data_IF_545836648787
#
_entry.id   IF_545836648787
#
_cell.length_a   1.000
_cell.length_b   1.000
_cell.length_c   1.000
_cell.angle_alpha   90.00
_cell.angle_beta   90.00
_cell.angle_gamma   90.00
#
_symmetry.space_group_name_H-M   'P 1'
#
loop_
_entity.id
_entity.type
_entity.pdbx_description
1 polymer ?
#
# COMPACT_ATOMS: atom_id res chain seq x y z
N UNK A 1 -18.57 16.24 34.74
CA UNK A 1 -17.57 15.25 34.17
C UNK A 1 -18.20 14.39 33.20
N UNK A 2 -19.17 13.90 32.77
CA UNK A 2 -19.67 12.83 31.76
C UNK A 2 -19.18 13.36 30.30
N UNK A 3 -19.68 14.83 29.94
CA UNK A 3 -19.17 15.36 28.29
C UNK A 3 -18.00 14.48 28.38
N UNK A 4 -16.61 15.00 29.11
CA UNK A 4 -15.47 14.61 28.64
C UNK A 4 -15.27 13.67 28.02
N UNK A 5 -15.58 12.57 29.02
CA UNK A 5 -15.66 10.73 28.41
C UNK A 5 -16.28 10.63 27.09
N UNK A 6 -17.34 11.25 27.11
CA UNK A 6 -17.92 11.14 25.44
C UNK A 6 -17.38 11.59 24.35
N UNK A 7 -16.59 12.67 24.52
CA UNK A 7 -16.37 13.31 23.52
C UNK A 7 -14.87 12.70 22.92
N UNK A 8 -13.63 12.05 24.26
CA UNK A 8 -12.79 11.11 23.76
C UNK A 8 -13.14 10.06 22.70
N UNK A 9 -14.68 9.43 23.67
CA UNK A 9 -14.63 7.99 22.88
C UNK A 9 -15.20 8.08 21.51
N UNK A 10 -15.50 9.13 20.95
CA UNK A 10 -16.02 9.31 19.84
C UNK A 10 -14.75 10.01 18.91
N UNK A 11 -14.24 10.63 19.33
CA UNK A 11 -12.26 10.80 19.02
C UNK A 11 -11.70 9.29 18.64
N UNK A 12 -11.56 8.76 19.43
CA UNK A 12 -11.34 6.83 19.52
C UNK A 12 -11.64 6.04 18.12
N UNK A 13 -13.01 6.37 18.53
CA UNK A 13 -14.04 5.74 17.22
C UNK A 13 -13.81 6.22 15.59
N UNK A 14 -13.62 7.41 15.66
CA UNK A 14 -13.29 8.09 14.54
C UNK A 14 -11.96 7.90 13.90
N UNK A 15 -10.85 7.65 15.20
CA UNK A 15 -9.42 7.37 14.62
C UNK A 15 -9.35 5.99 14.29
N UNK A 16 -10.26 5.00 14.80
CA UNK A 16 -10.36 3.90 14.23
C UNK A 16 -10.99 3.34 13.21
N UNK A 17 -12.18 3.94 12.72
CA UNK A 17 -12.79 4.24 11.33
C UNK A 17 -11.84 4.52 10.34
N UNK A 18 -10.96 5.80 10.56
CA UNK A 18 -9.93 6.17 9.61
C UNK A 18 -8.76 5.40 9.20
N UNK A 19 -8.53 4.69 10.73
CA UNK A 19 -7.74 3.51 10.35
C UNK A 19 -7.80 1.81 9.35
N UNK A 20 -9.41 1.83 9.51
CA UNK A 20 -9.43 0.97 9.04
C UNK A 20 -10.03 0.84 7.48
N UNK A 21 -10.37 2.26 7.05
CA UNK A 21 -10.04 3.21 5.76
C UNK A 21 -8.73 3.03 5.05
N UNK A 22 -7.83 3.01 5.65
CA UNK A 22 -6.63 3.01 5.54
C UNK A 22 -5.96 1.86 5.09
N UNK A 23 -6.22 0.77 6.08
CA UNK A 23 -6.11 -0.45 5.96
C UNK A 23 -6.55 -1.42 4.53
N UNK A 24 -7.90 -0.95 4.40
CA UNK A 24 -8.73 -1.39 3.43
C UNK A 24 -8.11 -0.33 1.70
N UNK A 25 -7.23 0.59 1.84
CA UNK A 25 -6.91 1.56 0.98
C UNK A 25 -5.81 0.33 0.99
N UNK A 26 -4.53 0.06 1.40
CA UNK A 26 -3.89 -0.39 1.23
C UNK A 26 -3.56 -2.02 0.72
N UNK A 27 -4.62 -2.78 1.37
CA UNK A 27 -5.23 -3.98 0.47
C UNK A 27 -5.25 -3.78 -0.51
N UNK A 28 -5.89 -2.83 -1.16
CA UNK A 28 -6.50 -2.70 -2.82
C UNK A 28 -5.13 -2.33 -2.69
N UNK A 29 -4.65 -1.80 -2.95
CA UNK A 29 -2.90 -0.81 -3.33
C UNK A 29 -2.12 -2.28 -3.42
N UNK A 30 -1.52 -3.78 -2.73
CA UNK A 30 -1.37 -4.55 -2.56
C UNK A 30 -2.08 -5.52 -3.45
N UNK A 31 -3.15 -5.82 -3.61
CA UNK A 31 -4.38 -6.18 -5.01
C UNK A 31 -3.62 -5.63 -6.15
N UNK A 32 -3.75 -4.44 -6.32
CA UNK A 32 -3.32 -3.71 -7.55
C UNK A 32 -2.50 -3.85 -7.92
N UNK A 33 -0.84 -4.15 -7.07
CA UNK A 33 0.40 -4.16 -7.49
C UNK A 33 0.40 -5.63 -7.97
N UNK A 34 0.23 -6.52 -7.27
CA UNK A 34 0.10 -8.36 -7.67
C UNK A 34 -0.93 -7.92 -9.13
N UNK A 35 -1.70 -7.20 -9.94
CA UNK A 35 -2.17 -7.04 -10.65
C UNK A 35 -0.98 -6.61 -12.08
N UNK A 36 -0.41 -5.72 -11.59
CA UNK A 36 0.26 -4.63 -12.40
C UNK A 36 1.69 -5.51 -12.61
N UNK A 37 1.90 -6.36 -11.82
CA UNK A 37 3.37 -7.52 -11.84
C UNK A 37 2.71 -8.47 -12.94
N UNK A 38 1.51 -9.03 -12.38
CA UNK A 38 1.04 -10.47 -13.41
C UNK A 38 1.49 -9.76 -14.73
N UNK A 39 0.56 -8.73 -14.97
CA UNK A 39 0.56 -8.33 -16.40
C UNK A 39 1.82 -7.37 -17.15
N UNK A 40 3.03 -7.35 -16.54
CA UNK A 40 3.90 -7.03 -17.04
C UNK A 40 4.72 -8.46 -16.96
N UNK A 41 4.59 -9.51 -16.38
CA UNK A 41 5.52 -10.52 -16.73
C UNK A 41 4.42 -11.09 -18.12
N UNK A 42 3.38 -10.99 -17.80
CA UNK A 42 2.59 -11.63 -19.53
C UNK A 42 3.31 -11.09 -20.67
N UNK A 43 3.62 -9.42 -20.70
CA UNK A 43 3.78 -8.84 -21.77
C UNK A 43 5.13 -8.98 -22.17
N UNK A 44 6.11 -9.44 -21.11
CA UNK A 44 7.54 -9.66 -21.38
C UNK A 44 7.84 -11.29 -21.86
N UNK A 45 6.70 -11.96 -21.57
CA UNK A 45 6.66 -13.40 -22.22
C UNK A 45 6.46 -13.46 -23.40
N UNK A 46 5.16 -11.75 -23.78
CA UNK A 46 5.06 -12.37 -25.35
C UNK A 46 5.86 -11.27 -26.35
N UNK A 47 6.80 -10.64 -25.48
CA UNK A 47 7.34 -9.98 -26.19
C UNK A 47 8.92 -10.70 -26.88
N UNK A 48 9.05 -11.76 -25.61
CA UNK A 48 10.40 -12.60 -25.74
C UNK A 48 9.42 -13.81 -26.87
N UNK A 49 8.71 -13.59 -27.05
CA UNK A 49 7.91 -15.01 -28.38
C UNK A 49 7.63 -14.50 -29.47
N UNK A 50 7.96 -13.26 -30.07
CA UNK A 50 7.56 -12.65 -30.75
C UNK A 50 9.01 -12.48 -32.08
N UNK A 51 8.96 -13.15 -32.96
CA UNK A 51 10.55 -13.54 -33.82
C UNK A 51 10.58 -12.30 -34.45
N UNK A 52 9.80 -11.89 -34.85
CA UNK A 52 9.37 -10.69 -35.95
C UNK A 52 9.50 -9.78 -35.75
N UNK A 53 9.96 -9.05 -34.76
CA UNK A 53 10.37 -8.06 -34.18
C UNK A 53 12.14 -7.83 -33.98
N UNK A 54 12.53 -6.63 -34.66
CA UNK A 54 13.90 -6.48 -34.51
C UNK A 54 14.24 -6.46 -32.67
N UNK A 55 15.70 -7.47 -32.71
CA UNK A 55 15.64 -7.13 -31.25
C UNK A 55 15.97 -5.92 -30.91
N UNK A 56 16.04 -5.21 -31.48
CA UNK A 56 16.57 -3.36 -30.87
C UNK A 56 15.16 -3.02 -30.49
N UNK A 57 14.12 -3.12 -30.93
CA UNK A 57 12.54 -2.78 -30.59
C UNK A 57 12.17 -3.59 -29.73
N UNK A 58 12.62 -4.82 -29.58
CA UNK A 58 12.08 -5.51 -28.06
C UNK A 58 12.79 -5.06 -26.97
N UNK A 59 14.33 -4.87 -26.90
CA UNK A 59 14.57 -4.60 -25.71
C UNK A 59 14.45 -3.18 -25.50
N UNK A 60 14.21 -2.38 -26.41
CA UNK A 60 13.13 -0.77 -25.66
C UNK A 60 12.02 -1.15 -25.33
N UNK A 61 11.48 -1.83 -25.73
CA UNK A 61 9.83 -1.99 -25.53
C UNK A 61 10.20 -2.98 -23.77
N UNK A 62 11.15 -3.73 -23.82
CA UNK A 62 11.36 -4.26 -22.64
C UNK A 62 11.84 -3.09 -21.40
N UNK A 63 12.80 -1.82 -21.81
CA UNK A 63 13.06 -1.02 -20.89
C UNK A 63 11.75 -0.67 -20.70
N UNK A 64 11.57 -0.02 -21.32
CA UNK A 64 10.14 1.21 -21.07
C UNK A 64 8.94 0.49 -19.86
N UNK A 65 9.10 -0.79 -20.06
CA UNK A 65 7.74 -1.54 -19.33
C UNK A 65 8.55 -2.01 -17.89
N UNK A 66 9.85 -2.18 -17.83
CA UNK A 66 10.77 -2.63 -16.90
C UNK A 66 10.14 -0.64 -16.18
N UNK A 67 11.02 0.48 -16.78
CA UNK A 67 10.52 1.32 -16.04
C UNK A 67 9.66 1.84 -15.48
N UNK A 68 8.29 1.69 -15.92
CA UNK A 68 7.12 2.03 -15.57
C UNK A 68 6.60 1.02 -14.85
N UNK A 69 7.03 -0.18 -14.74
CA UNK A 69 7.03 -1.14 -13.32
C UNK A 69 7.63 -0.78 -12.51
N UNK A 70 8.95 -0.01 -12.60
CA UNK A 70 9.57 -0.27 -11.14
C UNK A 70 8.92 1.18 -10.80
N UNK A 71 8.74 2.06 -11.36
CA UNK A 71 8.34 3.49 -10.94
C UNK A 71 6.78 3.23 -10.29
N UNK A 72 6.12 2.60 -10.63
CA UNK A 72 4.92 1.72 -9.99
C UNK A 72 4.82 1.21 -8.92
N UNK A 73 5.69 0.75 -8.51
CA UNK A 73 6.10 -0.16 -7.30
C UNK A 73 7.12 0.96 -6.37
N UNK A 74 7.72 1.21 -6.87
CA UNK A 74 8.18 2.29 -5.59
C UNK A 74 7.49 3.59 -5.06
N UNK A 75 6.04 3.74 -6.33
CA UNK A 75 5.55 4.48 -5.42
C UNK A 75 4.09 4.11 -4.38
N UNK A 76 3.69 2.55 -4.77
CA UNK A 76 3.38 1.41 -3.55
C UNK A 76 4.19 1.30 -2.61
N UNK A 77 5.71 1.20 -2.76
CA UNK A 77 6.57 1.12 -1.25
C UNK A 77 6.44 1.98 -0.35
N UNK A 78 6.19 3.60 -0.98
CA UNK A 78 6.39 4.48 -0.16
C UNK A 78 5.35 4.47 0.49
N UNK A 79 4.02 3.87 -0.33
CA UNK A 79 2.26 4.24 0.86
C UNK A 79 2.35 3.00 1.35
N UNK A 80 3.15 2.16 1.43
CA UNK A 80 2.92 0.82 2.10
C UNK A 80 3.80 1.22 4.00
N UNK A 81 4.89 1.96 3.60
CA UNK A 81 6.08 2.01 4.41
C UNK A 81 4.99 3.30 5.28
N UNK A 82 4.73 4.28 4.84
CA UNK A 82 3.63 5.43 5.97
C UNK A 82 2.47 4.55 6.44
N UNK A 83 1.66 3.67 5.90
CA UNK A 83 0.83 3.16 6.42
C UNK A 83 1.60 2.58 7.61
N UNK A 84 2.61 1.29 7.28
CA UNK A 84 2.97 0.61 8.24
C UNK A 84 3.02 1.32 10.07
N UNK A 85 4.43 2.89 9.64
CA UNK A 85 4.58 3.46 10.41
C UNK A 85 3.32 4.19 11.35
N UNK A 86 2.13 4.57 10.46
CA UNK A 86 0.90 4.67 10.98
C UNK A 86 0.39 3.64 12.09
N UNK A 87 0.29 2.73 11.80
CA UNK A 87 -0.50 1.59 12.41
C UNK A 87 0.44 1.48 13.68
N UNK A 88 2.04 1.22 13.59
CA UNK A 88 2.93 1.16 14.64
C UNK A 88 2.62 2.21 15.79
N UNK A 89 2.38 3.56 15.14
CA UNK A 89 2.01 4.74 16.43
C UNK A 89 0.45 4.66 16.72
N UNK A 90 0.07 3.95 15.98
CA UNK A 90 -1.65 3.35 17.05
C UNK A 90 -1.92 2.56 17.73
N UNK A 91 -0.74 1.24 17.67
CA UNK A 91 -1.14 -0.01 18.26
C UNK A 91 0.48 0.61 19.72
N UNK A 92 1.06 1.73 19.22
CA UNK A 92 1.81 2.10 20.85
C UNK A 92 0.73 3.33 21.47
N UNK A 93 -0.18 4.08 21.10
CA UNK A 93 -1.05 4.61 21.79
C UNK A 93 -2.07 3.82 22.51
N UNK A 94 -2.74 2.80 21.39
CA UNK A 94 -3.46 1.86 22.19
C UNK A 94 -2.77 0.40 23.30
N UNK A 95 -1.73 0.77 23.37
CA UNK A 95 -0.97 -0.07 24.11
C UNK A 95 -0.81 0.98 25.59
N UNK A 96 0.02 2.52 25.12
CA UNK A 96 -0.20 3.12 26.44
C UNK A 96 -1.71 3.72 27.42
N UNK A 97 -2.49 4.01 26.25
CA UNK A 97 -4.00 4.16 26.92
C UNK A 97 -4.57 2.70 27.64
N UNK A 98 -4.59 1.37 27.23
CA UNK A 98 -4.64 0.31 28.09
C UNK A 98 -3.65 -0.01 29.35
N UNK A 99 -2.80 0.70 29.27
CA UNK A 99 -1.86 0.55 30.61
C UNK A 99 -2.77 1.96 31.58
N UNK A 100 -2.81 2.77 31.32
CA UNK A 100 -3.53 4.09 32.17
C UNK A 100 -4.59 3.75 32.95
N UNK A 101 -5.79 2.47 31.85
CA UNK A 101 -7.05 2.35 32.30
C UNK A 101 -6.96 1.31 33.57
N UNK A 102 -5.87 0.94 33.51
CA UNK A 102 -5.69 -0.24 34.50
C UNK A 102 -4.87 0.29 35.87
N UNK A 103 -4.82 1.45 36.22
CA UNK A 103 -4.87 2.35 37.32
C UNK A 103 -5.75 3.32 37.62
#
# INVERSE_FOLDING_TARGET
MKQQGYGRAVADLTEAAALRAEVAHNRLALEWAQIVVTRLLTMWKRLEGHEALAYEDKVTAQVQILDEATSSLWHLHKALVRTNRRLKAHHRQLKHSARTSVL
#
